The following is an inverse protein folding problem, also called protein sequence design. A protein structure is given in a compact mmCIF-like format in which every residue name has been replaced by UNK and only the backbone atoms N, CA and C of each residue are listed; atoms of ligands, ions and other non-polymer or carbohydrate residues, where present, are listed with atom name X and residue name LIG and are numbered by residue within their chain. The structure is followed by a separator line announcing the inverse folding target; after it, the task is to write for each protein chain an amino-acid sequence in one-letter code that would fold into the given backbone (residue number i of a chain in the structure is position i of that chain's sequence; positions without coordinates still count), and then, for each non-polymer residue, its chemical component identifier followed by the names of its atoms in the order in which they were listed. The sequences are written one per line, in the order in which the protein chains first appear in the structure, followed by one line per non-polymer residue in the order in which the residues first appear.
data_IF_309020915099
#
_entry.id   IF_309020915099
#
_cell.length_a   1.000
_cell.length_b   1.000
_cell.length_c   1.000
_cell.angle_alpha   90.00
_cell.angle_beta   90.00
_cell.angle_gamma   90.00
#
_symmetry.space_group_name_H-M   'P 1'
#
loop_
_entity.id
_entity.type
_entity.pdbx_description
1 polymer ?
#
# COMPACT_ATOMS: atom_id res chain seq x y z
N UNK A 1 7.73 64.72 -33.15
CA UNK A 1 7.03 63.34 -33.50
C UNK A 1 8.42 62.37 -34.14
N UNK A 2 8.21 61.74 -33.61
CA UNK A 2 7.36 60.53 -32.33
C UNK A 2 8.84 59.47 -31.59
N UNK A 3 8.35 59.11 -29.92
CA UNK A 3 9.01 58.31 -29.72
C UNK A 3 8.83 57.06 -29.96
N UNK A 4 9.66 55.83 -29.92
CA UNK A 4 9.06 54.50 -29.80
C UNK A 4 10.38 54.02 -28.97
N UNK A 5 9.72 53.45 -27.36
CA UNK A 5 10.51 52.41 -26.64
C UNK A 5 10.91 51.51 -27.05
N UNK A 6 11.28 50.63 -26.47
CA UNK A 6 12.32 49.26 -26.24
C UNK A 6 11.18 48.59 -25.26
N UNK A 7 10.73 47.07 -25.49
CA UNK A 7 10.19 45.71 -24.53
C UNK A 7 11.09 44.88 -24.97
N UNK A 8 12.37 44.34 -24.42
CA UNK A 8 12.43 43.53 -24.20
C UNK A 8 11.96 42.58 -23.20
N UNK A 9 11.79 40.97 -23.74
CA UNK A 9 10.99 40.20 -22.66
C UNK A 9 12.08 39.87 -22.06
N UNK A 10 11.84 39.85 -20.58
CA UNK A 10 13.12 38.76 -19.55
C UNK A 10 12.69 37.06 -20.20
N UNK A 11 13.43 36.66 -20.62
CA UNK A 11 13.76 34.91 -20.44
C UNK A 11 13.96 34.96 -19.32
N UNK A 12 12.77 33.99 -18.19
CA UNK A 12 13.04 33.21 -17.06
C UNK A 12 13.39 31.99 -17.14
N UNK A 13 14.48 31.70 -17.36
CA UNK A 13 15.39 30.54 -17.48
C UNK A 13 15.80 30.46 -15.83
N UNK A 14 14.97 30.46 -14.63
CA UNK A 14 15.84 29.82 -13.60
C UNK A 14 16.16 28.77 -13.12
N UNK A 15 17.08 28.36 -12.94
CA UNK A 15 17.51 26.77 -12.95
C UNK A 15 17.06 25.91 -11.32
N UNK A 16 16.43 25.03 -11.36
CA UNK A 16 15.91 24.24 -10.42
C UNK A 16 17.30 24.69 -8.91
N UNK A 17 18.74 24.26 -9.53
CA UNK A 17 19.72 25.07 -8.41
C UNK A 17 19.56 26.41 -7.77
N UNK A 18 19.27 27.40 -8.45
CA UNK A 18 19.03 28.20 -7.87
C UNK A 18 17.34 28.80 -6.83
N UNK A 19 16.34 27.93 -7.33
CA UNK A 19 15.70 27.90 -6.28
C UNK A 19 15.67 26.51 -5.44
N UNK A 20 16.32 26.02 -5.03
CA UNK A 20 17.10 25.10 -3.93
C UNK A 20 17.90 25.83 -3.70
N UNK A 21 18.74 26.92 -4.04
CA UNK A 21 19.64 27.79 -3.30
C UNK A 21 18.54 29.31 -2.62
N UNK A 22 17.72 29.67 -3.54
CA UNK A 22 16.96 30.72 -3.13
C UNK A 22 16.20 30.23 -1.51
N UNK A 23 15.82 28.78 -1.40
CA UNK A 23 15.51 27.96 -0.30
C UNK A 23 16.39 27.86 0.64
N UNK A 24 17.29 27.75 0.25
CA UNK A 24 18.80 27.45 1.19
C UNK A 24 19.28 28.63 1.81
N UNK A 25 19.23 29.94 1.55
CA UNK A 25 19.78 31.20 1.63
C UNK A 25 18.70 32.11 2.49
N UNK A 26 17.42 31.62 2.52
CA UNK A 26 16.21 32.42 3.17
C UNK A 26 15.77 31.94 4.70
N UNK A 27 16.62 30.43 4.59
CA UNK A 27 16.78 29.79 6.06
C UNK A 27 17.74 29.92 7.06
N UNK A 28 18.80 30.65 6.27
CA UNK A 28 20.25 31.11 6.80
C UNK A 28 19.93 32.78 7.59
N UNK A 29 19.11 33.56 7.33
CA UNK A 29 18.45 35.29 7.33
C UNK A 29 17.81 34.77 8.47
N UNK A 30 17.56 33.93 9.31
CA UNK A 30 16.89 34.66 10.85
C UNK A 30 17.50 33.93 12.08
N UNK A 31 18.64 33.78 11.60
CA UNK A 31 20.00 33.24 12.99
C UNK A 31 21.13 34.35 12.92
N UNK A 32 21.06 35.51 13.42
CA UNK A 32 21.94 36.87 13.66
C UNK A 32 21.99 36.34 14.96
N UNK A 33 23.62 35.80 15.78
CA UNK A 33 24.25 35.57 16.52
C UNK A 33 24.07 34.51 17.43
N UNK A 34 25.52 33.71 17.03
CA UNK A 34 26.61 32.90 17.54
C UNK A 34 27.61 32.57 17.14
N UNK A 35 28.80 32.48 17.48
CA UNK A 35 30.14 32.52 17.33
C UNK A 35 30.13 30.67 17.14
N UNK A 36 31.47 30.79 15.81
CA UNK A 36 31.35 29.41 14.90
C UNK A 36 32.11 28.08 16.07
N UNK A 37 31.68 26.97 15.46
CA UNK A 37 32.08 25.64 15.89
C UNK A 37 32.62 25.13 14.94
N UNK A 38 33.55 24.14 14.88
CA UNK A 38 34.14 23.40 13.81
C UNK A 38 33.39 22.27 13.15
N UNK A 39 33.71 21.92 12.11
CA UNK A 39 32.85 20.91 11.16
C UNK A 39 33.19 19.40 11.68
N UNK A 40 31.93 18.95 12.28
CA UNK A 40 31.32 17.57 13.14
C UNK A 40 30.00 17.24 11.90
N UNK A 41 30.41 16.46 11.29
CA UNK A 41 29.35 15.44 10.73
C UNK A 41 27.94 15.88 11.33
N UNK A 42 27.39 16.32 10.15
CA UNK A 42 26.10 16.64 10.32
C UNK A 42 24.79 14.75 10.57
N UNK A 43 24.52 14.32 11.63
CA UNK A 43 23.59 13.44 12.17
C UNK A 43 22.43 13.57 11.52
N UNK A 44 21.86 12.88 11.48
CA UNK A 44 20.82 13.10 10.72
C UNK A 44 19.02 12.84 11.73
N UNK A 45 19.19 13.76 12.71
CA UNK A 45 18.34 13.97 13.65
C UNK A 45 17.90 15.34 13.97
N UNK A 46 16.59 15.57 13.19
CA UNK A 46 16.11 16.43 13.32
C UNK A 46 14.52 16.58 13.01
N UNK A 47 13.69 15.31 13.72
CA UNK A 47 12.26 15.10 13.94
C UNK A 47 11.66 15.84 14.39
N UNK A 48 10.50 16.51 14.10
CA UNK A 48 9.09 16.84 14.62
C UNK A 48 9.37 17.85 15.74
N UNK A 49 10.27 18.84 16.28
CA UNK A 49 10.30 19.93 17.17
C UNK A 49 9.27 21.18 16.53
N UNK A 50 9.13 21.91 17.24
CA UNK A 50 8.29 23.07 16.61
C UNK A 50 8.53 23.67 15.30
N UNK A 51 9.92 23.41 15.32
CA UNK A 51 10.99 24.36 14.40
C UNK A 51 10.64 23.49 12.41
N UNK A 52 10.14 22.22 13.04
CA UNK A 52 9.68 21.31 12.16
C UNK A 52 7.82 21.77 11.38
N UNK A 53 7.62 22.39 12.28
CA UNK A 53 6.41 22.47 11.85
C UNK A 53 6.03 23.97 11.33
N UNK A 54 6.88 24.97 12.03
CA UNK A 54 6.99 26.16 10.99
C UNK A 54 7.68 26.13 10.13
N UNK A 55 8.55 25.09 9.75
CA UNK A 55 9.43 24.88 7.92
C UNK A 55 8.34 24.25 7.32
N UNK A 56 7.31 23.57 7.51
CA UNK A 56 6.12 22.99 6.94
C UNK A 56 5.28 24.27 6.78
N UNK A 57 4.70 24.61 7.15
CA UNK A 57 4.33 26.32 6.86
C UNK A 57 4.84 27.21 6.01
N UNK A 58 6.55 27.41 6.47
CA UNK A 58 7.35 28.32 5.33
C UNK A 58 7.62 27.80 4.22
N UNK A 59 7.71 26.07 4.02
CA UNK A 59 7.45 25.44 2.60
C UNK A 59 6.39 25.69 1.90
N UNK A 60 5.37 25.17 2.59
CA UNK A 60 3.57 25.65 1.76
C UNK A 60 3.42 27.05 1.46
N UNK A 61 4.05 28.36 1.76
CA UNK A 61 4.14 29.72 1.79
C UNK A 61 4.99 30.02 0.57
N UNK A 62 6.17 29.61 0.46
CA UNK A 62 7.04 29.41 -0.68
C UNK A 62 6.49 29.04 -1.92
N UNK A 63 5.73 27.77 -1.31
CA UNK A 63 5.75 26.72 -2.91
C UNK A 63 4.55 27.96 -3.72
N UNK A 64 3.50 28.36 -2.73
CA UNK A 64 2.51 29.22 -2.92
C UNK A 64 3.23 30.16 -3.89
N UNK A 65 3.85 31.19 -3.47
CA UNK A 65 5.02 31.87 -3.76
C UNK A 65 5.76 31.49 -5.74
N UNK A 66 6.46 30.38 -5.22
CA UNK A 66 6.50 29.32 -6.79
C UNK A 66 5.30 29.44 -7.67
N UNK A 67 4.30 29.27 -7.15
CA UNK A 67 3.18 28.89 -8.22
C UNK A 67 2.90 30.12 -8.34
N UNK A 68 2.74 31.04 -8.02
CA UNK A 68 2.30 32.18 -8.26
C UNK A 68 3.57 32.76 -9.67
N UNK A 69 4.50 32.47 -9.49
CA UNK A 69 5.97 32.76 -11.00
C UNK A 69 5.10 31.72 -11.91
N UNK A 70 4.09 30.89 -12.32
CA UNK A 70 4.11 30.55 -13.05
C UNK A 70 5.30 28.91 -13.44
N UNK A 71 5.89 28.84 -12.56
CA UNK A 71 6.74 27.79 -12.32
C UNK A 71 5.76 26.66 -12.90
N UNK A 72 6.65 25.50 -14.13
CA UNK A 72 6.38 24.61 -14.36
C UNK A 72 5.70 23.39 -13.23
N UNK A 73 4.70 22.72 -13.23
CA UNK A 73 4.01 21.64 -12.35
C UNK A 73 5.01 20.69 -12.04
N UNK A 74 5.89 20.28 -13.08
CA UNK A 74 7.27 19.06 -13.02
C UNK A 74 8.21 19.74 -12.38
N UNK A 75 8.17 20.79 -11.85
CA UNK A 75 9.59 21.42 -11.49
C UNK A 75 8.71 21.45 -10.00
N UNK A 76 7.83 22.03 -9.67
CA UNK A 76 7.00 21.71 -8.29
C UNK A 76 6.93 20.70 -7.70
N UNK A 77 6.67 19.91 -8.64
CA UNK A 77 6.81 18.25 -8.15
C UNK A 77 8.12 17.70 -7.46
N UNK A 78 8.85 17.92 -8.11
CA UNK A 78 10.42 17.46 -7.84
C UNK A 78 10.38 18.45 -6.70
N UNK A 79 10.32 19.33 -6.46
CA UNK A 79 10.36 20.27 -5.56
C UNK A 79 10.16 19.43 -3.77
N UNK A 80 8.29 19.59 -3.86
CA UNK A 80 7.43 18.03 -3.38
C UNK A 80 8.23 17.27 -3.13
N UNK A 81 9.14 15.98 -4.04
CA UNK A 81 9.08 14.89 -3.83
C UNK A 81 10.35 14.78 -2.88
N UNK A 82 11.31 15.71 -3.51
CA UNK A 82 12.98 16.20 -2.46
C UNK A 82 12.71 16.61 -1.40
N UNK A 83 11.77 17.25 -1.11
CA UNK A 83 11.41 17.80 0.17
C UNK A 83 10.89 16.74 0.93
N UNK A 84 9.91 15.95 0.84
CA UNK A 84 8.94 15.27 1.07
C UNK A 84 9.53 13.71 1.61
N UNK A 85 10.90 13.96 0.93
CA UNK A 85 11.91 12.63 0.69
C UNK A 85 12.99 12.79 2.32
N UNK A 86 13.29 13.56 2.49
CA UNK A 86 14.29 14.40 3.76
C UNK A 86 13.69 14.04 4.78
N UNK A 87 12.23 14.19 4.90
CA UNK A 87 11.06 14.31 6.42
C UNK A 87 10.67 12.49 6.51
N UNK A 88 9.98 12.21 4.93
CA UNK A 88 9.98 10.58 5.37
C UNK A 88 11.09 9.84 4.41
N UNK A 89 11.40 9.14 5.67
CA UNK A 89 12.54 8.25 4.52
C UNK A 89 12.11 6.90 3.95
N UNK A 90 10.87 6.79 3.98
CA UNK A 90 9.63 6.05 3.34
C UNK A 90 9.72 6.05 1.69
N UNK A 91 9.52 7.43 1.64
CA UNK A 91 9.24 8.13 0.26
C UNK A 91 10.59 8.07 -0.80
N UNK A 92 11.61 7.82 -0.42
CA UNK A 92 12.92 8.15 -0.97
C UNK A 92 13.19 6.98 -1.80
N UNK A 93 14.00 6.67 -2.74
CA UNK A 93 14.39 5.48 -3.70
C UNK A 93 15.37 4.17 -3.07
N UNK A 94 15.78 4.90 -1.94
CA UNK A 94 16.94 3.51 -1.00
C UNK A 94 15.90 2.42 -0.79
N UNK A 95 15.70 1.55 -0.85
CA UNK A 95 15.37 0.16 -0.39
C UNK A 95 15.42 0.18 1.08
N UNK A 96 14.37 -0.69 1.70
CA UNK A 96 14.43 -1.31 2.78
C UNK A 96 15.17 -1.27 3.63
N UNK A 97 15.59 -0.02 4.24
CA UNK A 97 16.41 0.24 5.40
C UNK A 97 16.06 0.45 6.77
N UNK A 98 16.08 -0.13 7.85
CA UNK A 98 15.74 0.09 9.18
C UNK A 98 14.68 0.93 9.63
N UNK A 99 14.04 0.30 10.35
CA UNK A 99 12.85 0.79 11.61
C UNK A 99 13.83 1.24 12.36
N UNK A 100 14.74 2.15 12.77
CA UNK A 100 15.84 2.72 13.67
C UNK A 100 14.86 3.42 15.14
N UNK A 101 15.24 2.61 16.06
CA UNK A 101 14.76 3.28 17.41
C UNK A 101 14.98 5.09 17.58
N UNK A 102 13.57 5.46 17.79
CA UNK A 102 13.66 6.68 18.62
C UNK A 102 14.00 6.96 19.98
N UNK A 103 15.50 6.91 20.24
CA UNK A 103 15.93 7.28 21.46
C UNK A 103 15.70 8.70 21.72
N UNK A 104 14.43 9.89 21.15
CA UNK A 104 14.63 10.91 21.80
C UNK A 104 13.43 11.97 22.23
N UNK A 105 13.61 12.46 23.40
CA UNK A 105 12.36 13.02 23.44
C UNK A 105 11.04 12.47 24.50
N UNK A 106 10.62 12.96 25.52
CA UNK A 106 9.53 12.30 26.44
C UNK A 106 8.03 12.54 25.47
N UNK A 107 8.06 12.76 24.12
CA UNK A 107 6.66 12.92 22.98
C UNK A 107 5.90 12.03 23.07
N UNK A 108 4.81 11.98 23.04
CA UNK A 108 3.98 10.75 23.24
C UNK A 108 3.56 10.12 22.21
N UNK A 109 4.20 8.71 21.88
CA UNK A 109 4.11 8.04 19.94
C UNK A 109 2.65 8.92 19.63
N UNK A 110 1.69 8.53 20.43
CA UNK A 110 0.59 8.89 19.30
C UNK A 110 0.76 10.93 18.96
N UNK A 111 0.98 11.68 19.55
CA UNK A 111 1.32 13.11 19.44
C UNK A 111 2.35 12.92 17.98
N UNK A 112 3.48 12.00 17.87
CA UNK A 112 4.21 12.04 16.66
C UNK A 112 3.45 11.34 15.33
N UNK A 113 2.79 10.46 15.63
CA UNK A 113 1.74 9.68 14.71
C UNK A 113 1.12 10.76 14.26
N UNK A 114 0.40 11.68 14.98
CA UNK A 114 -0.64 12.79 14.67
C UNK A 114 0.48 13.75 13.83
N UNK A 115 1.49 14.31 14.21
CA UNK A 115 2.14 14.78 13.22
C UNK A 115 3.13 14.48 12.39
N UNK A 116 3.36 12.85 11.72
CA UNK A 116 3.11 12.24 10.75
C UNK A 116 2.06 12.02 9.77
N UNK A 117 0.96 12.19 10.05
CA UNK A 117 -0.63 12.15 9.32
C UNK A 117 -0.71 13.60 9.03
N UNK A 118 -1.05 14.16 10.01
CA UNK A 118 -0.63 15.89 9.40
C UNK A 118 0.13 16.68 8.11
N UNK A 119 1.33 15.63 8.65
CA UNK A 119 2.40 16.02 6.96
C UNK A 119 2.21 15.58 6.42
N UNK A 120 1.74 14.54 5.91
CA UNK A 120 0.93 13.42 4.67
C UNK A 120 -0.47 14.01 4.29
N UNK A 121 -0.91 14.25 4.53
CA UNK A 121 -2.27 15.36 4.99
C UNK A 121 -1.86 16.37 3.94
N UNK A 122 -1.40 17.32 4.44
CA UNK A 122 -0.36 18.55 3.72
C UNK A 122 -0.18 18.64 2.40
N UNK A 123 1.06 17.28 2.01
CA UNK A 123 1.35 17.17 1.33
C UNK A 123 0.68 16.79 0.25
N UNK A 124 -0.13 16.01 0.78
CA UNK A 124 -1.39 15.94 -0.50
C UNK A 124 -1.88 17.13 -1.33
N UNK A 125 -2.45 17.86 -0.19
CA UNK A 125 -2.90 19.09 -0.47
C UNK A 125 -2.25 19.97 -1.27
N UNK A 126 -0.72 20.19 -0.92
CA UNK A 126 0.50 20.92 -2.19
C UNK A 126 0.52 20.24 -3.51
N UNK A 127 0.15 18.85 -3.97
CA UNK A 127 0.68 18.09 -5.27
C UNK A 127 0.23 19.24 -6.06
N UNK A 128 0.60 19.17 -7.23
CA UNK A 128 -0.03 19.65 -8.39
C UNK A 128 -1.05 19.21 -9.00
N UNK A 129 -2.26 19.71 -9.83
CA UNK A 129 -3.11 18.71 -10.13
C UNK A 129 -2.72 17.99 -11.40
N UNK A 130 -1.86 18.97 -12.08
CA UNK A 130 -1.79 18.39 -13.34
C UNK A 130 -0.70 17.27 -13.21
N UNK A 131 -1.44 16.41 -14.69
CA UNK A 131 -0.89 14.59 -14.62
C UNK A 131 0.72 14.62 -14.92
N UNK A 132 1.22 13.48 -14.42
CA UNK A 132 2.82 13.47 -14.78
C UNK A 132 3.43 14.45 -13.81
N UNK A 133 2.99 15.43 -13.27
CA UNK A 133 3.52 16.56 -12.47
C UNK A 133 4.56 15.17 -11.28
N UNK A 134 4.27 14.65 -10.61
CA UNK A 134 4.87 13.28 -9.53
C UNK A 134 4.88 12.38 -10.14
N UNK A 135 5.87 11.76 -9.89
CA UNK A 135 6.33 10.30 -10.52
C UNK A 135 5.06 9.18 -9.61
N UNK A 136 4.82 8.59 -10.65
CA UNK A 136 3.30 7.22 -9.79
C UNK A 136 3.98 6.53 -8.87
N UNK A 137 4.82 5.81 -8.70
CA UNK A 137 6.11 5.41 -7.56
C UNK A 137 5.87 6.33 -6.32
N UNK A 138 6.60 7.51 -6.22
CA UNK A 138 6.38 8.52 -5.64
C UNK A 138 4.72 8.67 -4.53
N UNK A 139 4.13 8.35 -5.61
CA UNK A 139 2.38 8.39 -5.44
C UNK A 139 2.37 7.29 -4.82
N UNK A 140 2.68 5.56 -4.65
CA UNK A 140 2.35 4.77 -4.54
C UNK A 140 2.89 4.56 -3.03
N UNK A 141 4.34 5.28 -2.84
CA UNK A 141 4.60 5.36 -1.21
C UNK A 141 4.14 6.33 -0.70
N UNK A 142 3.68 7.56 -1.13
CA UNK A 142 2.95 8.23 -0.20
C UNK A 142 1.58 7.65 -0.17
N UNK A 143 0.92 6.40 -0.89
CA UNK A 143 -0.37 6.22 -0.48
C UNK A 143 -0.07 4.88 0.20
N UNK A 144 0.89 4.12 0.63
CA UNK A 144 1.58 3.09 1.56
C UNK A 144 1.29 3.80 2.46
N UNK A 145 2.16 5.05 3.02
CA UNK A 145 2.51 5.74 4.30
C UNK A 145 1.17 7.10 4.79
N UNK A 146 0.04 7.14 3.81
CA UNK A 146 -0.85 7.69 4.29
C UNK A 146 -1.74 6.60 4.65
N UNK A 147 -2.16 5.22 4.18
CA UNK A 147 -2.48 4.23 4.75
C UNK A 147 -2.13 3.77 6.40
N UNK A 148 -0.93 3.93 6.18
CA UNK A 148 -0.50 3.28 7.49
C UNK A 148 -0.45 4.26 8.41
N UNK A 149 -0.71 5.63 8.52
CA UNK A 149 -0.84 6.71 9.35
C UNK A 149 -2.01 6.90 9.43
N UNK A 150 -3.03 6.04 8.47
CA UNK A 150 -4.93 6.19 8.30
C UNK A 150 -5.32 7.84 8.85
N UNK A 151 -5.01 8.39 7.37
CA UNK A 151 -5.33 9.36 6.84
C UNK A 151 -6.67 9.43 6.46
N UNK A 152 -7.66 10.70 5.92
CA UNK A 152 -9.04 10.85 5.99
C UNK A 152 -9.20 10.08 4.98
N UNK A 153 -10.47 9.45 4.37
CA UNK A 153 -10.37 8.85 2.84
C UNK A 153 -11.16 9.99 1.68
N UNK A 154 -11.15 11.43 2.05
CA UNK A 154 -10.45 12.45 0.82
C UNK A 154 -8.97 12.11 0.37
N UNK A 155 -7.80 12.37 1.33
CA UNK A 155 -6.67 12.23 0.87
C UNK A 155 -6.46 11.30 0.15
N UNK A 156 -6.99 9.90 0.59
CA UNK A 156 -6.60 8.56 -0.01
C UNK A 156 -7.16 8.40 -1.54
N UNK A 157 -8.38 9.06 -1.65
CA UNK A 157 -9.21 8.90 -3.04
C UNK A 157 -8.58 9.89 -3.91
N UNK A 158 -7.92 10.91 -3.64
CA UNK A 158 -7.13 11.88 -4.07
C UNK A 158 -6.01 11.75 -4.80
N UNK A 159 -5.12 10.93 -3.48
CA UNK A 159 -4.01 10.09 -4.09
C UNK A 159 -4.27 8.52 -5.21
N UNK A 160 -5.28 8.30 -4.71
CA UNK A 160 -6.49 6.99 -5.41
C UNK A 160 -6.14 7.40 -6.90
N UNK A 161 -7.07 8.09 -6.85
CA UNK A 161 -7.16 9.10 -9.03
C UNK A 161 -6.33 9.35 -9.37
N UNK A 162 -5.11 9.82 -8.99
CA UNK A 162 -4.04 10.07 -9.44
C UNK A 162 -3.25 8.94 -10.11
N UNK A 163 -2.90 7.90 -9.07
CA UNK A 163 -2.55 7.17 -8.98
C UNK A 163 -2.78 6.23 -10.23
N UNK A 164 -4.25 6.05 -10.30
CA UNK A 164 -5.34 5.40 -11.65
C UNK A 164 -4.99 6.06 -12.63
N UNK A 165 -4.11 7.74 -12.79
CA UNK A 165 -4.36 8.42 -13.63
C UNK A 165 -2.99 7.66 -14.86
N UNK A 166 -2.03 7.19 -13.53
CA UNK A 166 -0.66 6.90 -14.26
C UNK A 166 -0.07 5.52 -14.05
N UNK A 167 -1.15 4.22 -13.99
CA UNK A 167 -0.91 3.18 -13.54
C UNK A 167 0.27 2.86 -13.97
N UNK A 168 0.13 2.78 -15.55
CA UNK A 168 1.06 2.54 -16.79
C UNK A 168 2.45 2.58 -16.50
N UNK A 169 2.99 3.49 -15.11
CA UNK A 169 3.96 3.87 -15.11
C UNK A 169 4.58 3.80 -13.78
N UNK A 170 3.61 2.40 -13.17
CA UNK A 170 4.14 2.10 -11.44
C UNK A 170 4.64 0.92 -12.01
N UNK A 171 5.94 0.80 -10.98
CA UNK A 171 6.38 -0.40 -10.53
C UNK A 171 5.68 -1.77 -9.75
N UNK A 172 5.89 -2.72 -9.95
CA UNK A 172 5.36 -4.03 -9.19
C UNK A 172 5.50 -3.56 -7.83
N UNK A 173 7.25 -2.80 -7.07
CA UNK A 173 7.69 -3.22 -6.22
C UNK A 173 6.82 -1.92 -5.11
N UNK A 174 6.17 -0.93 -5.59
CA UNK A 174 5.92 0.24 -5.02
C UNK A 174 4.07 -0.37 -5.02
N UNK A 175 3.73 -1.18 -5.88
CA UNK A 175 2.11 -1.73 -5.75
C UNK A 175 2.19 -2.26 -4.73
N UNK A 176 2.75 -2.82 -4.30
CA UNK A 176 2.76 -4.08 -3.61
C UNK A 176 2.43 -3.32 -1.69
N UNK A 177 1.28 -2.69 -1.61
CA UNK A 177 1.20 -1.96 -0.63
C UNK A 177 0.52 -3.25 0.56
N UNK A 178 0.85 -3.20 1.94
CA UNK A 178 0.43 -4.03 2.96
C UNK A 178 -1.25 -3.58 3.22
N UNK A 179 -1.99 -4.09 3.83
CA UNK A 179 -3.10 -4.10 4.56
C UNK A 179 -2.57 -3.94 6.20
N UNK A 180 -3.00 -2.27 6.34
CA UNK A 180 -3.21 -1.98 7.22
C UNK A 180 -4.51 -2.28 8.28
N UNK A 181 -5.45 -2.58 7.41
CA UNK A 181 -6.28 -3.70 8.55
C UNK A 181 -6.38 -4.28 9.18
N UNK A 182 -6.86 -3.86 10.71
CA UNK A 182 -6.97 -4.99 11.79
C UNK A 182 -7.90 -6.00 11.73
N UNK A 183 -8.89 -5.91 10.33
CA UNK A 183 -10.14 -6.93 10.06
C UNK A 183 -9.58 -7.76 8.91
N UNK A 184 -8.46 -7.40 8.24
CA UNK A 184 -8.38 -7.97 7.23
C UNK A 184 -7.27 -9.14 7.19
N UNK A 185 -7.49 -10.17 6.80
CA UNK A 185 -6.79 -11.58 6.97
C UNK A 185 -5.51 -10.82 5.43
N UNK A 186 -5.83 -10.30 4.74
CA UNK A 186 -4.68 -10.69 3.82
C UNK A 186 -3.48 -9.89 4.04
N UNK A 187 -2.29 -10.17 3.98
CA UNK A 187 -0.58 -9.25 3.98
C UNK A 187 -0.93 -8.19 3.07
N UNK A 188 -1.83 -8.28 1.51
CA UNK A 188 -1.98 -6.75 0.85
C UNK A 188 -2.98 -6.50 0.34
N UNK A 189 -3.41 -5.26 0.72
CA UNK A 189 -4.29 -4.26 0.39
C UNK A 189 -4.70 -4.36 -1.07
N UNK A 190 -5.33 -5.58 -1.27
CA UNK A 190 -5.72 -6.01 -2.93
C UNK A 190 -7.17 -5.47 -3.18
N UNK A 191 -7.36 -5.24 -2.43
CA UNK A 191 -9.22 -4.13 -2.87
C UNK A 191 -8.59 -2.81 -3.15
N UNK A 192 -7.29 -2.24 -2.46
CA UNK A 192 -7.02 -1.22 -3.18
C UNK A 192 -6.62 -0.98 -4.61
N UNK A 193 -5.88 -2.02 -5.15
CA UNK A 193 -5.02 -2.68 -6.55
C UNK A 193 -6.82 -2.68 -7.54
N UNK A 194 -7.61 -3.22 -6.87
CA UNK A 194 -8.86 -3.57 -7.73
C UNK A 194 -9.50 -1.95 -7.90
N UNK A 195 -9.44 -0.98 -7.16
CA UNK A 195 -9.71 0.16 -7.07
C UNK A 195 -9.10 0.71 -8.30
N UNK A 196 -7.80 1.06 -8.00
CA UNK A 196 -6.95 1.55 -8.96
C UNK A 196 -7.10 1.02 -10.45
N UNK A 197 -6.97 -0.10 -10.84
CA UNK A 197 -7.17 -0.94 -12.02
C UNK A 197 -8.31 -0.72 -12.54
N UNK A 198 -9.31 -0.45 -12.09
CA UNK A 198 -11.17 -0.38 -11.93
C UNK A 198 -11.03 1.33 -12.86
N UNK A 199 -10.19 2.27 -11.63
CA UNK A 199 -10.27 3.42 -12.26
C UNK A 199 -9.47 3.93 -13.76
N UNK A 200 -8.46 2.94 -13.07
CA UNK A 200 -7.43 2.96 -14.87
C UNK A 200 -8.36 2.45 -16.20
N UNK A 201 -8.82 1.22 -15.95
CA UNK A 201 -9.58 0.95 -17.44
C UNK A 201 -11.03 1.70 -17.52
N UNK A 202 -11.32 2.38 -16.43
CA UNK A 202 -12.67 3.36 -16.74
C UNK A 202 -12.01 4.89 -17.56
N UNK A 203 -10.66 4.90 -17.34
CA UNK A 203 -9.96 6.10 -17.97
C UNK A 203 -9.82 6.08 -19.61
N UNK A 204 -10.02 4.15 -19.98
CA UNK A 204 -9.28 3.99 -21.30
C UNK A 204 -10.76 4.00 -22.35
N UNK A 205 -11.72 3.80 -21.58
CA UNK A 205 -12.87 3.85 -22.42
C UNK A 205 -12.96 5.46 -22.57
N UNK A 206 -12.78 6.25 -21.67
CA UNK A 206 -13.25 7.73 -21.85
C UNK A 206 -11.89 8.14 -23.56
N UNK A 207 -10.99 7.52 -24.11
CA UNK A 207 -10.10 7.58 -25.10
C UNK A 207 -8.71 8.02 -24.86
N UNK A 208 -8.44 8.03 -23.00
CA UNK A 208 -8.04 9.03 -22.63
C UNK A 208 -6.62 8.08 -22.19
N UNK A 209 -6.70 6.92 -22.93
CA UNK A 209 -5.61 6.04 -22.57
C UNK A 209 -4.81 5.79 -24.14
N UNK A 210 -3.69 5.15 -24.26
CA UNK A 210 -3.28 4.82 -25.23
C UNK A 210 -3.22 2.50 -25.07
N UNK A 211 -3.46 1.90 -26.17
CA UNK A 211 -2.85 0.37 -25.52
C UNK A 211 -2.01 -0.16 -25.60
N UNK A 212 -0.91 0.83 -25.75
CA UNK A 212 0.62 0.56 -25.08
C UNK A 212 0.43 1.18 -23.60
N UNK A 213 -0.23 1.73 -23.49
CA UNK A 213 -0.28 2.28 -21.62
C UNK A 213 -1.46 0.67 -20.98
N UNK A 214 -2.50 0.31 -21.39
CA UNK A 214 -3.01 -0.65 -21.10
C UNK A 214 -2.54 -1.88 -20.84
N UNK A 215 -1.46 -2.38 -21.86
CA UNK A 215 -0.45 -3.41 -22.13
C UNK A 215 0.56 -3.53 -20.85
N UNK A 216 0.65 -2.27 -20.78
CA UNK A 216 1.90 -2.34 -19.66
C UNK A 216 1.00 -2.42 -17.93
N UNK A 217 -0.06 -1.73 -18.55
CA UNK A 217 -0.75 -2.53 -16.69
C UNK A 217 -1.57 -3.96 -16.53
N UNK A 218 -1.52 -4.01 -17.94
CA UNK A 218 -1.46 -5.51 -17.76
C UNK A 218 -0.96 -6.71 -17.08
N UNK A 219 0.41 -6.29 -17.77
CA UNK A 219 1.63 -7.04 -17.14
C UNK A 219 2.01 -6.82 -15.70
N UNK A 220 1.25 -5.53 -15.44
CA UNK A 220 1.75 -4.87 -13.76
C UNK A 220 0.83 -6.25 -13.15
N UNK A 221 -0.30 -6.03 -13.39
CA UNK A 221 -1.68 -6.81 -12.88
C UNK A 221 -1.15 -8.61 -12.55
N UNK A 222 -1.16 -8.98 -14.02
CA UNK A 222 -0.73 -10.20 -13.85
C UNK A 222 0.70 -10.78 -12.92
N UNK A 223 1.58 -9.36 -13.23
CA UNK A 223 2.89 -9.83 -11.58
C UNK A 223 2.63 -9.51 -10.78
N UNK A 224 1.41 -8.82 -10.40
CA UNK A 224 1.02 -7.89 -8.70
C UNK A 224 0.22 -9.49 -8.49
N UNK A 225 -0.84 -10.19 -9.42
CA UNK A 225 -1.85 -11.58 -8.74
C UNK A 225 -0.51 -13.00 -9.03
N UNK A 226 0.76 -13.11 -9.21
CA UNK A 226 1.28 -14.02 -8.82
C UNK A 226 2.42 -13.49 -7.89
N UNK A 227 2.37 -12.66 -7.08
CA UNK A 227 2.80 -12.12 -5.79
C UNK A 227 1.74 -12.06 -4.84
N UNK A 228 0.52 -11.83 -4.89
CA UNK A 228 -0.48 -11.79 -3.86
C UNK A 228 -1.29 -13.42 -3.91
N UNK A 229 -1.02 -14.10 -5.13
CA UNK A 229 -1.63 -15.44 -5.10
C UNK A 229 -0.53 -16.42 -3.87
N UNK A 230 0.64 -15.50 -3.27
CA UNK A 230 1.25 -16.45 -2.28
C UNK A 230 0.50 -16.77 -1.04
N UNK A 231 -0.01 -15.44 -0.95
CA UNK A 231 -1.15 -15.58 0.54
C UNK A 231 -2.41 -16.34 0.51
N UNK A 232 -2.24 -16.71 1.84
CA UNK A 232 -3.24 -18.28 1.76
C UNK A 232 -5.13 -17.79 2.46
N UNK A 233 -4.96 -16.15 2.28
CA UNK A 233 -5.99 -15.36 2.66
C UNK A 233 -6.97 -15.45 1.26
N UNK A 234 -6.31 -14.71 0.56
CA UNK A 234 -6.80 -14.45 -0.87
C UNK A 234 -7.70 -15.41 -1.31
N UNK A 235 -9.25 -14.88 -1.51
CA UNK A 235 -10.13 -15.62 -1.51
C UNK A 235 -9.90 -16.05 -3.68
N UNK A 236 -10.83 -16.67 -3.88
CA UNK A 236 -10.67 -17.28 -5.79
C UNK A 236 -11.95 -15.69 -6.21
N UNK A 237 -12.81 -15.08 -5.56
CA UNK A 237 -13.53 -14.56 -6.34
C UNK A 237 -12.31 -12.81 -6.34
N UNK A 238 -11.67 -13.05 -5.15
CA UNK A 238 -10.71 -11.66 -5.41
C UNK A 238 -9.88 -11.09 -6.89
N UNK A 239 -9.36 -12.75 -6.57
CA UNK A 239 -8.54 -13.06 -7.76
C UNK A 239 -9.07 -12.93 -9.01
N UNK A 240 -9.97 -13.86 -9.20
CA UNK A 240 -10.96 -13.75 -10.31
C UNK A 240 -11.11 -12.19 -10.82
N UNK A 241 -11.80 -11.28 -9.99
CA UNK A 241 -12.01 -10.20 -9.68
C UNK A 241 -11.22 -9.05 -10.96
N UNK A 242 -9.66 -9.26 -10.21
CA UNK A 242 -8.95 -8.55 -10.73
C UNK A 242 -8.33 -9.13 -11.65
N UNK A 243 -8.28 -10.28 -12.14
CA UNK A 243 -8.01 -10.40 -13.40
C UNK A 243 -8.95 -10.31 -14.81
N UNK A 244 -10.02 -10.19 -14.42
CA UNK A 244 -11.54 -10.11 -14.83
C UNK A 244 -11.43 -8.43 -15.62
N UNK A 245 -11.09 -7.60 -14.77
CA UNK A 245 -11.56 -5.96 -14.54
C UNK A 245 -10.18 -5.43 -16.08
N UNK A 246 -9.60 -6.29 -16.65
CA UNK A 246 -8.39 -5.72 -18.01
C UNK A 246 -9.16 -6.79 -19.07
N UNK A 247 -9.91 -5.75 -20.49
CA UNK A 247 -10.33 -5.97 -21.34
C UNK A 247 -9.10 -7.66 -22.37
N UNK A 248 -9.85 -8.28 -22.91
CA UNK A 248 -8.72 -9.41 -23.87
C UNK A 248 -7.74 -9.11 -24.54
N UNK A 249 -8.10 -7.68 -25.27
CA UNK A 249 -7.36 -7.42 -25.60
C UNK A 249 -5.61 -6.59 -25.26
N UNK A 250 -5.82 -6.41 -23.95
CA UNK A 250 -4.87 -5.49 -22.96
C UNK A 250 -3.57 -6.86 -22.86
N UNK A 251 -4.17 -8.10 -23.06
CA UNK A 251 -2.88 -8.95 -22.94
C UNK A 251 -2.51 -9.74 -24.58
N UNK A 252 -1.26 -9.18 -24.79
CA UNK A 252 -1.24 -10.03 -26.39
C UNK A 252 -0.42 -11.49 -25.72
N UNK A 253 0.09 -11.74 -24.69
CA UNK A 253 0.39 -13.72 -24.39
C UNK A 253 -0.41 -13.39 -22.56
N UNK A 254 -1.03 -14.40 -22.32
CA UNK A 254 -1.49 -15.14 -20.95
C UNK A 254 -0.62 -15.56 -20.24
N UNK A 255 0.90 -15.73 -20.74
CA UNK A 255 1.98 -16.37 -19.70
C UNK A 255 2.01 -15.68 -18.05
N UNK A 256 1.87 -14.59 -18.25
CA UNK A 256 2.18 -13.55 -16.71
C UNK A 256 0.81 -14.26 -16.11
N UNK A 257 -0.24 -14.12 -16.49
CA UNK A 257 -1.78 -14.60 -15.64
C UNK A 257 -1.87 -16.55 -15.52
N UNK A 258 -1.36 -17.10 -16.56
CA UNK A 258 -1.39 -18.33 -15.87
C UNK A 258 -0.04 -18.69 -15.00
N UNK A 259 0.84 -18.31 -14.93
CA UNK A 259 1.95 -18.47 -13.86
C UNK A 259 0.83 -17.83 -12.47
N UNK A 260 0.47 -16.84 -12.73
CA UNK A 260 -0.37 -16.08 -11.01
C UNK A 260 -1.34 -17.33 -10.72
N UNK A 261 -2.40 -17.99 -11.83
CA UNK A 261 -3.11 -18.71 -11.72
C UNK A 261 -2.27 -20.13 -10.74
N UNK A 262 -0.97 -20.68 -11.77
CA UNK A 262 -0.44 -21.89 -11.20
C UNK A 262 -0.04 -21.71 -9.80
N UNK A 263 0.75 -20.08 -9.39
CA UNK A 263 0.69 -20.09 -8.22
C UNK A 263 -0.34 -20.13 -7.19
N UNK A 264 -1.46 -19.32 -7.62
CA UNK A 264 -2.36 -19.39 -6.35
C UNK A 264 -3.00 -21.07 -6.37
N UNK A 265 -3.19 -21.43 -7.78
CA UNK A 265 -3.71 -23.13 -7.32
C UNK A 265 -2.53 -23.87 -6.67
N UNK A 266 -1.07 -23.72 -7.02
CA UNK A 266 -0.47 -24.61 -5.56
C UNK A 266 -0.61 -23.58 -4.36
N UNK A 267 -0.61 -23.09 -3.69
CA UNK A 267 -1.14 -22.60 -2.46
C UNK A 267 -2.72 -23.33 -2.00
N UNK A 268 -3.23 -23.18 -2.78
CA UNK A 268 -4.62 -23.61 -2.19
C UNK A 268 -4.52 -25.20 -2.11
N UNK A 269 -3.86 -25.75 -3.14
CA UNK A 269 -3.72 -27.33 -2.77
C UNK A 269 -3.26 -27.68 -1.65
N UNK A 270 -1.76 -26.72 -1.33
CA UNK A 270 -1.20 -27.39 0.08
C UNK A 270 -1.84 -26.75 0.94
N UNK A 271 -2.73 -25.87 1.30
CA UNK A 271 -3.53 -25.46 2.22
C UNK A 271 -4.75 -27.07 2.05
N UNK A 272 -5.33 -27.16 1.34
CA UNK A 272 -6.06 -28.57 1.17
C UNK A 272 -5.81 -29.64 1.81
N UNK A 273 -4.54 -30.00 1.44
CA UNK A 273 -3.81 -31.01 1.69
C UNK A 273 -3.47 -30.99 3.45
N UNK A 274 -3.14 -29.96 3.98
CA UNK A 274 -2.16 -29.88 5.67
C UNK A 274 -4.13 -29.64 5.90
N UNK A 275 -4.99 -29.12 5.86
CA UNK A 275 -6.41 -29.06 6.43
C UNK A 275 -7.04 -30.57 6.51
N UNK A 276 -6.71 -31.51 4.67
CA UNK A 276 -7.06 -32.99 5.63
C UNK A 276 -6.01 -33.78 6.83
N UNK A 277 -4.63 -33.33 6.62
CA UNK A 277 -3.66 -34.01 7.31
C UNK A 277 -4.28 -33.63 8.94
N UNK A 278 -4.38 -32.33 8.93
CA UNK A 278 -4.98 -31.97 10.73
C UNK A 278 -6.39 -32.31 10.67
N UNK A 279 -6.95 -32.63 9.91
CA UNK A 279 -8.25 -33.17 10.38
C UNK A 279 -8.38 -34.49 11.13
N UNK A 280 -7.39 -35.46 9.94
CA UNK A 280 -7.00 -36.75 10.22
C UNK A 280 -6.55 -37.38 11.75
N UNK A 281 -5.56 -35.57 12.00
CA UNK A 281 -5.00 -35.76 12.96
C UNK A 281 -5.60 -35.97 14.19
N UNK A 282 -7.02 -34.78 14.47
CA UNK A 282 -7.45 -34.23 15.17
C UNK A 282 -8.32 -35.19 15.64
N UNK A 283 -9.21 -36.17 14.58
CA UNK A 283 -9.90 -37.49 14.82
C UNK A 283 -9.10 -38.55 15.35
N UNK A 284 -7.53 -38.57 14.99
CA UNK A 284 -6.91 -39.35 15.98
C UNK A 284 -6.52 -39.22 17.06
N UNK A 285 -6.33 -37.84 17.36
CA UNK A 285 -5.72 -37.47 19.18
C UNK A 285 -7.39 -37.52 19.73
N UNK A 286 -8.59 -36.93 19.28
CA UNK A 286 -9.97 -37.29 19.73
C UNK A 286 -10.38 -38.91 19.91
N UNK A 287 -10.21 -39.50 19.13
CA UNK A 287 -9.96 -41.49 19.18
C UNK A 287 -9.45 -41.88 20.34
N UNK A 288 -7.92 -41.64 20.09
CA UNK A 288 -7.19 -41.77 21.37
C UNK A 288 -7.00 -41.45 22.88
N UNK A 289 -8.07 -39.92 23.00
CA UNK A 289 -8.59 -39.48 24.70
C UNK A 289 -9.64 -40.23 24.98
N UNK A 290 -10.93 -40.68 23.74
CA UNK A 290 -11.72 -41.44 24.19
C UNK A 290 -11.32 -43.49 24.58
N UNK A 291 -10.40 -43.49 23.76
CA UNK A 291 -10.03 -44.96 24.18
C UNK A 291 -9.47 -44.67 25.72
N UNK A 292 -8.38 -43.74 26.11
CA UNK A 292 -8.09 -43.38 27.45
C UNK A 292 -8.75 -43.42 28.26
N UNK A 293 -9.94 -42.42 28.33
CA UNK A 293 -11.16 -42.30 29.02
C UNK A 293 -11.74 -43.57 29.09
N UNK A 294 -11.88 -44.64 28.49
CA UNK A 294 -12.83 -45.94 28.67
C UNK A 294 -11.94 -47.42 29.21
N UNK A 295 -10.49 -46.78 28.95
CA UNK A 295 -9.62 -47.85 30.11
C UNK A 295 -9.27 -46.85 31.46
N UNK A 296 -9.47 -45.76 31.94
CA UNK A 296 -9.58 -45.37 32.85
C UNK A 296 -10.98 -45.87 33.94
N UNK A 297 -10.86 -47.27 34.20
CA UNK A 297 -12.01 -48.04 35.26
C UNK A 297 -12.46 -47.24 36.54
N UNK A 298 -13.96 -47.01 36.32
CA UNK A 298 -14.31 -45.88 37.77
C UNK A 298 -14.11 -47.33 39.17
N UNK A 299 -13.52 -46.91 39.94
CA UNK A 299 -14.38 -47.77 41.08
C UNK A 299 -15.40 -48.14 41.62
N UNK A 300 -15.97 -49.08 41.45
CA UNK A 300 -17.12 -49.36 41.33
C UNK A 300 -17.65 -48.78 42.41
N UNK A 301 -19.06 -48.06 41.77
CA UNK A 301 -20.37 -49.19 42.68
C UNK A 301 -21.74 -48.41 42.04
N UNK A 302 -22.83 -49.69 41.79
CA UNK A 302 -24.11 -50.09 41.36
C UNK A 302 -24.94 -49.19 40.41
N UNK A 303 -26.00 -49.98 40.23
CA UNK A 303 -26.54 -50.72 38.53
C UNK A 303 -27.95 -49.68 38.27
N UNK A 304 -27.95 -49.13 37.51
CA UNK A 304 -29.14 -49.41 36.39
C UNK A 304 -29.78 -48.58 35.06
N UNK A 305 -29.52 -48.97 34.06
CA UNK A 305 -30.44 -49.53 33.00
C UNK A 305 -31.08 -48.05 32.57
N UNK A 306 -30.83 -46.93 31.44
CA UNK A 306 -31.61 -47.21 30.09
C UNK A 306 -31.22 -45.83 29.50
N UNK A 307 -31.18 -45.64 28.09
CA UNK A 307 -31.27 -44.65 27.04
C UNK A 307 -30.66 -43.57 26.65
N UNK A 308 -30.32 -43.77 25.51
CA UNK A 308 -30.05 -43.27 24.13
C UNK A 308 -28.95 -42.01 24.38
N UNK A 309 -28.12 -42.42 23.53
CA UNK A 309 -27.18 -41.17 22.83
C UNK A 309 -26.08 -41.44 21.74
N UNK A 310 -26.90 -41.79 20.61
CA UNK A 310 -26.63 -41.87 19.67
C UNK A 310 -26.46 -40.61 18.70
N UNK A 311 -26.66 -39.15 19.00
CA UNK A 311 -26.55 -38.35 18.28
C UNK A 311 -25.24 -37.22 18.65
N UNK A 312 -24.42 -37.66 19.50
CA UNK A 312 -23.11 -36.75 19.86
C UNK A 312 -22.06 -37.39 18.71
N UNK A 313 -22.06 -38.18 17.99
CA UNK A 313 -21.16 -38.27 16.39
C UNK A 313 -21.50 -37.75 15.68
N UNK A 314 -22.65 -37.18 15.09
CA UNK A 314 -22.64 -36.39 13.94
C UNK A 314 -23.03 -35.03 13.85
N UNK A 315 -23.22 -34.64 15.14
CA UNK A 315 -22.82 -33.31 15.32
C UNK A 315 -21.71 -32.46 15.36
N UNK A 316 -20.72 -33.38 15.61
CA UNK A 316 -18.90 -33.20 16.00
C UNK A 316 -18.61 -33.07 14.38
N UNK A 317 -19.20 -33.95 13.05
CA UNK A 317 -18.73 -34.30 11.89
C UNK A 317 -19.16 -32.97 11.14
N UNK A 318 -20.72 -32.61 11.52
CA UNK A 318 -21.08 -31.41 10.90
C UNK A 318 -20.41 -30.04 11.12
N UNK A 319 -19.91 -29.99 12.56
CA UNK A 319 -18.86 -28.99 12.92
C UNK A 319 -17.55 -28.85 12.52
N UNK A 320 -16.95 -29.44 12.09
CA UNK A 320 -15.95 -29.58 11.47
C UNK A 320 -16.20 -29.33 9.87
N UNK A 321 -17.10 -29.38 9.24
CA UNK A 321 -17.73 -29.16 8.10
C UNK A 321 -18.07 -27.95 8.10
N UNK A 322 -18.48 -27.56 9.16
CA UNK A 322 -18.79 -25.55 8.98
C UNK A 322 -17.72 -24.95 9.34
N UNK A 323 -16.52 -25.21 9.61
CA UNK A 323 -14.81 -24.43 9.90
C UNK A 323 -13.90 -24.59 8.90
N UNK A 324 -14.21 -25.40 7.44
CA UNK A 324 -14.14 -25.05 6.73
C UNK A 324 -14.48 -24.73 5.29
N UNK A 325 -14.72 -23.14 5.38
CA UNK A 325 -15.46 -22.69 4.35
C UNK A 325 -14.19 -22.68 2.69
N UNK A 326 -14.54 -23.87 2.51
CA UNK A 326 -13.66 -24.17 1.37
C UNK A 326 -14.58 -24.04 0.17
N UNK A 327 -14.35 -22.27 -0.17
CA UNK A 327 -15.20 -21.64 -1.23
C UNK A 327 -15.73 -22.16 -2.21
N UNK A 328 -17.11 -22.46 -2.44
CA UNK A 328 -17.55 -23.72 -3.24
C UNK A 328 -17.32 -23.71 -4.71
N UNK A 329 -16.58 -22.57 -5.52
CA UNK A 329 -15.57 -22.21 -6.79
C UNK A 329 -14.93 -23.22 -6.92
N UNK A 330 -13.80 -23.37 -5.33
CA UNK A 330 -12.96 -24.66 -5.93
C UNK A 330 -12.97 -25.73 -6.12
N UNK A 331 -14.01 -26.07 -5.51
CA UNK A 331 -14.78 -27.50 -5.74
C UNK A 331 -15.19 -27.32 -6.95
N UNK A 332 -15.68 -26.64 -7.49
CA UNK A 332 -16.59 -26.59 -9.03
C UNK A 332 -15.80 -26.85 -10.32
N UNK A 333 -14.01 -26.30 -9.90
CA UNK A 333 -13.05 -26.39 -10.47
C UNK A 333 -12.84 -27.62 -11.52
N UNK A 334 -12.72 -28.19 -10.22
CA UNK A 334 -12.18 -29.79 -10.51
C UNK A 334 -13.22 -30.46 -10.97
N UNK A 335 -14.30 -30.18 -11.23
CA UNK A 335 -15.61 -31.00 -11.86
C UNK A 335 -15.67 -30.35 -13.58
N UNK A 336 -15.42 -29.56 -13.95
CA UNK A 336 -15.09 -29.79 -15.52
C UNK A 336 -13.74 -29.27 -15.84
N UNK A 337 -12.10 -29.43 -14.89
CA UNK A 337 -10.84 -29.96 -15.45
C UNK A 337 -11.16 -31.61 -15.91
#
# INVERSE_FOLDING_TARGET
MSKTDTTTQPSCSTTLFELLTEMKNQSYIEQSNFQPKSPSNFTSECWFDDACILDMDYFVKTLSGIKAKGVRADLIGSIITHYASKWLPDLAEKGLTQFEDTSSSPESITALWMKKRFFVETLVNVLPPEKDSIPCNFLLRLLRTANMVGVDGSYRQELEKRISWQLDQACLKELVIPSFSHTCGTLLDFELVIRLVKRFVSLDNEGAKSGAALVKVAKLVDSYLAEAAVDANLSLNEFVTLAAILPNHARNTDDGLYRAIDTYLKVCFFIFELSIYVAVFHVRAVYNTHTLQSNVKPFSKDKTVRGSDTQNGQYLVAKVACGLEIDRNILIMFFFL
#
